data_IF_661293238025
#
_entry.id   IF_661293238025
#
_cell.length_a   1.000
_cell.length_b   1.000
_cell.length_c   1.000
_cell.angle_alpha   90.00
_cell.angle_beta   90.00
_cell.angle_gamma   90.00
#
_symmetry.space_group_name_H-M   'P 1'
#
loop_
_entity.id
_entity.type
_entity.pdbx_description
1 polymer ?
#
# COMPACT_ATOMS: atom_id res chain seq x y z
N UNK A 1 22.39 22.31 5.46
CA UNK A 1 20.87 22.63 5.00
C UNK A 1 19.88 23.08 5.67
N UNK A 2 18.70 23.28 5.59
CA UNK A 2 17.84 23.99 6.45
C UNK A 2 16.87 22.29 6.33
N UNK A 3 17.04 21.43 7.86
CA UNK A 3 16.07 20.52 8.04
C UNK A 3 14.97 21.36 8.59
N UNK A 4 13.50 20.75 8.44
CA UNK A 4 12.30 20.57 8.42
C UNK A 4 12.20 19.64 9.63
N UNK A 5 11.36 20.31 10.95
CA UNK A 5 10.86 18.98 11.63
C UNK A 5 9.47 19.38 11.83
N UNK A 6 8.55 18.42 11.86
CA UNK A 6 7.68 18.30 11.95
C UNK A 6 6.59 18.77 13.25
N UNK A 7 7.27 18.39 13.82
CA UNK A 7 7.55 18.33 15.43
C UNK A 7 7.64 19.92 15.79
N UNK A 8 6.83 20.51 16.48
CA UNK A 8 7.41 22.32 16.97
C UNK A 8 7.44 23.33 15.57
N UNK A 9 7.11 22.63 14.22
CA UNK A 9 6.56 23.29 12.90
C UNK A 9 8.12 24.23 12.49
N UNK A 10 9.15 23.73 13.19
CA UNK A 10 10.73 24.40 13.25
C UNK A 10 11.86 24.55 11.82
N UNK A 11 12.04 25.06 11.36
CA UNK A 11 13.45 24.66 10.10
C UNK A 11 14.42 25.26 10.73
N UNK A 12 15.56 24.34 10.66
CA UNK A 12 16.74 24.91 11.25
C UNK A 12 17.74 24.55 10.27
N UNK A 13 19.04 25.30 9.85
CA UNK A 13 20.19 24.87 9.63
C UNK A 13 20.92 24.05 10.31
N UNK A 14 20.58 22.71 9.54
CA UNK A 14 21.91 21.59 10.38
C UNK A 14 22.51 20.92 9.61
N UNK A 15 23.50 20.03 9.61
CA UNK A 15 24.03 19.08 8.91
C UNK A 15 23.39 17.84 9.68
N UNK A 16 23.09 16.77 8.51
CA UNK A 16 22.61 15.61 8.87
C UNK A 16 23.78 14.20 8.41
N UNK A 17 24.29 13.74 9.83
CA UNK A 17 25.13 12.68 9.96
C UNK A 17 24.00 11.06 9.39
N UNK A 18 24.39 10.33 8.77
CA UNK A 18 23.83 9.25 8.52
C UNK A 18 25.07 8.18 9.00
N UNK A 19 24.45 7.08 9.47
CA UNK A 19 25.38 5.65 9.27
C UNK A 19 24.28 4.46 9.05
N UNK A 20 24.83 3.60 8.62
CA UNK A 20 24.09 2.25 8.43
C UNK A 20 22.53 2.17 8.19
N UNK A 21 22.09 3.42 7.45
CA UNK A 21 20.97 3.71 6.69
C UNK A 21 19.83 4.42 7.88
N UNK A 22 20.70 5.19 8.99
CA UNK A 22 20.12 5.75 10.16
C UNK A 22 20.44 7.43 10.08
N UNK A 23 19.52 7.94 10.99
CA UNK A 23 19.91 9.01 11.17
C UNK A 23 20.90 9.28 12.16
N UNK A 24 22.04 9.23 12.33
CA UNK A 24 23.11 9.13 13.31
C UNK A 24 23.71 10.01 14.68
N UNK A 25 22.97 12.06 13.69
CA UNK A 25 23.02 12.94 14.52
C UNK A 25 22.46 14.10 13.54
N UNK A 26 22.32 14.62 13.93
CA UNK A 26 21.20 16.21 13.62
C UNK A 26 21.77 17.34 14.27
N UNK A 27 22.56 18.12 13.69
CA UNK A 27 23.63 19.25 14.56
C UNK A 27 23.50 20.22 13.88
N UNK A 28 24.21 21.66 14.31
CA UNK A 28 23.99 22.86 13.48
C UNK A 28 25.60 22.95 12.67
N UNK A 29 26.52 21.97 13.42
CA UNK A 29 27.95 22.03 12.23
C UNK A 29 27.78 20.21 12.94
N UNK A 30 28.54 19.86 11.83
CA UNK A 30 29.32 17.93 12.06
C UNK A 30 30.44 18.17 11.36
N UNK A 31 31.70 17.52 11.95
CA UNK A 31 32.58 17.54 10.69
C UNK A 31 32.57 16.97 9.75
N UNK A 32 33.31 17.43 8.82
CA UNK A 32 32.90 15.98 7.63
C UNK A 32 34.34 15.26 7.55
N UNK A 33 35.12 15.13 8.59
CA UNK A 33 36.65 14.16 9.05
C UNK A 33 35.77 12.64 9.26
N UNK A 34 35.87 11.58 8.05
CA UNK A 34 36.15 10.34 8.02
C UNK A 34 34.91 9.98 7.60
N UNK A 35 34.15 11.00 7.32
CA UNK A 35 32.44 10.64 5.96
C UNK A 35 33.06 9.99 4.97
N UNK A 36 32.10 8.97 4.65
CA UNK A 36 32.33 8.53 3.21
C UNK A 36 32.30 9.22 1.67
N UNK A 37 31.63 10.29 2.76
CA UNK A 37 30.42 10.83 1.40
C UNK A 37 29.83 12.11 2.12
N UNK A 38 29.93 13.09 1.63
CA UNK A 38 29.80 14.62 1.73
C UNK A 38 29.32 15.57 0.77
N UNK A 39 27.63 15.40 1.18
CA UNK A 39 26.73 16.25 0.26
C UNK A 39 26.54 17.63 0.40
N UNK A 40 27.05 18.98 -0.59
CA UNK A 40 26.58 19.93 -0.19
C UNK A 40 24.99 20.03 -0.25
N UNK A 41 24.16 20.43 0.51
CA UNK A 41 22.68 20.89 0.33
C UNK A 41 22.27 22.28 0.18
N UNK A 42 23.80 23.26 0.32
CA UNK A 42 23.17 24.48 -0.78
C UNK A 42 22.23 25.01 -0.12
N UNK A 43 22.18 24.99 1.40
CA UNK A 43 20.48 26.21 2.55
C UNK A 43 19.10 25.08 1.55
N UNK A 44 19.33 24.25 0.75
CA UNK A 44 17.66 23.33 0.32
C UNK A 44 17.28 22.78 1.35
N UNK A 45 15.74 22.81 1.93
CA UNK A 45 15.09 22.17 2.71
C UNK A 45 15.29 21.00 2.47
N UNK A 46 15.82 20.04 3.62
CA UNK A 46 15.15 18.47 4.18
C UNK A 46 13.93 18.14 4.64
N UNK A 47 13.15 17.40 4.04
CA UNK A 47 12.18 17.08 5.05
C UNK A 47 12.16 15.42 4.95
N UNK A 48 11.55 14.97 5.99
CA UNK A 48 11.26 13.98 5.96
C UNK A 48 10.77 13.11 5.04
N UNK A 49 11.16 11.77 4.57
CA UNK A 49 9.95 11.56 3.19
C UNK A 49 9.14 10.87 3.27
N UNK A 50 8.17 11.15 2.11
CA UNK A 50 6.99 11.20 2.17
C UNK A 50 6.66 9.55 2.40
N UNK A 51 5.79 8.74 2.77
CA UNK A 51 5.03 7.90 2.92
C UNK A 51 3.66 7.73 2.52
N UNK A 52 4.00 7.10 1.08
CA UNK A 52 2.55 7.04 0.47
C UNK A 52 1.43 6.05 0.71
N UNK A 53 0.74 6.46 1.24
CA UNK A 53 -0.18 5.61 2.66
C UNK A 53 -0.96 4.60 1.20
N UNK A 54 -1.24 4.80 -0.06
CA UNK A 54 -1.83 4.20 -1.06
C UNK A 54 -1.49 4.88 -2.72
N UNK A 55 -1.27 3.41 -2.84
CA UNK A 55 -0.70 3.12 -4.46
C UNK A 55 -0.96 2.34 -5.58
N UNK A 56 -0.90 2.21 -6.99
CA UNK A 56 -1.17 1.12 -7.98
C UNK A 56 0.19 0.82 -8.20
N UNK A 57 0.34 -0.56 -8.58
CA UNK A 57 1.40 -1.42 -9.06
C UNK A 57 0.59 -2.36 -10.17
N UNK A 58 1.16 -2.59 -11.61
CA UNK A 58 0.11 -3.81 -12.35
C UNK A 58 -1.12 -3.57 -11.93
N UNK A 59 -1.74 -2.40 -12.77
CA UNK A 59 -3.54 -2.22 -12.66
C UNK A 59 -3.33 -1.90 -14.63
N UNK A 60 -2.66 -1.42 -15.05
CA UNK A 60 -2.78 -1.02 -16.57
C UNK A 60 -1.34 -1.54 -17.20
N UNK A 61 -0.27 -1.59 -16.56
CA UNK A 61 0.94 -2.18 -17.04
C UNK A 61 1.33 -3.73 -16.05
N UNK A 62 2.21 -4.01 -16.59
CA UNK A 62 2.82 -5.66 -16.17
C UNK A 62 3.26 -5.37 -13.94
N UNK A 63 3.19 -5.89 -13.18
CA UNK A 63 3.78 -5.28 -12.33
C UNK A 63 5.22 -5.50 -11.85
N UNK A 64 5.74 -5.90 -12.42
CA UNK A 64 7.25 -5.90 -12.92
C UNK A 64 8.18 -4.67 -13.84
N UNK A 65 7.02 -3.83 -14.45
CA UNK A 65 7.39 -2.87 -15.17
C UNK A 65 6.86 -1.72 -14.08
N UNK A 66 5.69 -1.55 -13.62
CA UNK A 66 5.16 -0.44 -12.74
C UNK A 66 5.99 -0.55 -11.18
N UNK A 67 6.48 -1.47 -10.84
CA UNK A 67 6.99 -1.85 -9.39
C UNK A 67 8.38 -0.83 -9.61
N UNK A 68 8.86 -0.91 -11.20
CA UNK A 68 10.04 0.42 -11.66
C UNK A 68 9.94 1.70 -11.90
N UNK A 69 8.61 2.00 -12.42
CA UNK A 69 8.14 3.12 -13.59
C UNK A 69 7.71 4.49 -11.93
N UNK A 70 6.63 3.04 -11.35
CA UNK A 70 6.04 3.95 -10.36
C UNK A 70 6.94 4.34 -9.23
N UNK A 71 7.63 3.66 -8.59
CA UNK A 71 8.26 3.89 -7.54
C UNK A 71 9.31 4.86 -8.13
N UNK A 72 9.66 4.70 -9.09
CA UNK A 72 11.11 5.97 -9.76
C UNK A 72 10.23 7.51 -9.99
N UNK A 73 8.82 7.39 -10.60
CA UNK A 73 8.09 8.50 -9.94
C UNK A 73 7.83 9.03 -8.74
N UNK A 74 7.62 8.08 -7.74
CA UNK A 74 7.61 7.73 -6.46
C UNK A 74 8.86 9.33 -5.94
N UNK A 75 10.03 8.30 -6.23
CA UNK A 75 11.35 8.96 -5.24
C UNK A 75 11.64 10.51 -6.15
N UNK A 76 10.95 10.64 -7.17
CA UNK A 76 11.25 11.86 -7.83
C UNK A 76 10.18 12.81 -7.40
N UNK A 77 9.44 12.75 -6.51
CA UNK A 77 8.16 13.17 -6.02
C UNK A 77 8.73 13.39 -4.34
N UNK A 78 9.61 12.44 -3.92
CA UNK A 78 10.04 12.63 -2.38
C UNK A 78 9.48 11.69 -1.80
N UNK A 79 8.75 10.58 -2.44
CA UNK A 79 8.26 9.65 -2.21
C UNK A 79 9.83 8.59 -1.15
N UNK A 80 9.93 8.19 -0.32
CA UNK A 80 10.34 7.04 0.13
C UNK A 80 9.71 5.37 0.75
N UNK A 81 8.85 5.70 0.74
CA UNK A 81 7.88 4.42 0.69
C UNK A 81 6.60 4.19 0.18
N UNK A 82 6.04 3.46 -0.18
CA UNK A 82 4.97 3.03 -0.79
C UNK A 82 4.26 1.86 -0.39
N UNK A 83 3.19 1.99 -0.02
CA UNK A 83 1.74 0.71 -0.38
C UNK A 83 1.09 0.57 -1.17
N UNK A 84 1.40 -0.53 -1.57
CA UNK A 84 0.44 -0.65 -2.98
C UNK A 84 -0.72 -1.37 -2.62
N UNK A 85 -1.69 -1.18 -3.31
CA UNK A 85 -2.84 -1.68 -3.47
C UNK A 85 -2.77 -3.25 -4.30
N UNK A 86 -3.27 -4.69 -3.45
CA UNK A 86 -3.20 -5.77 -4.65
C UNK A 86 -4.54 -6.46 -4.05
N UNK A 87 -5.14 -6.97 -5.37
CA UNK A 87 -6.18 -7.78 -4.78
C UNK A 87 -6.15 -9.21 -6.21
N UNK A 88 -6.82 -9.68 -6.04
CA UNK A 88 -7.39 -10.83 -7.11
C UNK A 88 -8.28 -10.08 -8.32
N UNK A 89 -8.38 -10.66 -9.14
CA UNK A 89 -9.16 -10.73 -10.17
C UNK A 89 -8.63 -10.08 -11.31
N UNK A 90 -9.31 -9.68 -12.53
CA UNK A 90 -8.72 -8.82 -13.19
C UNK A 90 -7.83 -7.70 -13.48
N UNK A 91 -6.68 -7.60 -13.67
CA UNK A 91 -5.40 -6.54 -13.97
C UNK A 91 -4.24 -7.53 -12.51
N UNK A 92 -3.83 -7.01 -12.35
CA UNK A 92 -2.75 -7.26 -11.36
C UNK A 92 -1.87 -8.52 -11.58
N UNK A 93 -2.63 -9.15 -11.67
CA UNK A 93 -1.42 -11.06 -12.16
C UNK A 93 -2.70 -11.55 -12.58
N UNK A 94 -3.89 -10.94 -13.00
CA UNK A 94 -5.10 -11.80 -13.47
C UNK A 94 -5.25 -13.46 -12.73
N UNK A 95 -4.81 -13.44 -11.21
CA UNK A 95 -5.27 -14.68 -10.42
C UNK A 95 -6.63 -14.34 -9.74
N UNK A 96 -7.12 -15.45 -9.25
CA UNK A 96 -8.45 -15.73 -8.26
C UNK A 96 -7.58 -16.96 -7.36
N UNK A 97 -8.43 -16.91 -5.85
CA UNK A 97 -8.30 -17.78 -5.00
C UNK A 97 -7.39 -17.43 -3.84
N UNK A 98 -6.65 -17.75 -2.83
CA UNK A 98 -5.96 -17.82 -1.85
C UNK A 98 -5.01 -17.13 -1.96
N UNK A 99 -4.59 -16.14 -1.12
CA UNK A 99 -3.78 -15.04 -1.36
C UNK A 99 -2.00 -16.05 -0.86
N UNK A 100 -2.16 -17.28 -0.08
CA UNK A 100 -1.31 -17.85 -0.27
C UNK A 100 -0.52 -18.91 -0.94
N UNK A 101 -1.62 -18.84 -2.09
CA UNK A 101 -1.00 -19.85 -3.64
C UNK A 101 0.07 -18.92 -4.15
N UNK A 102 -0.10 -17.27 -4.57
CA UNK A 102 0.22 -16.65 -5.37
C UNK A 102 0.85 -15.00 -4.65
N UNK A 103 0.64 -14.57 -3.33
CA UNK A 103 1.43 -13.79 -3.08
C UNK A 103 3.33 -14.27 -2.72
N UNK A 104 3.25 -14.96 -2.98
CA UNK A 104 4.99 -15.46 -2.89
C UNK A 104 5.47 -14.88 -4.45
N UNK A 105 4.81 -15.18 -5.23
CA UNK A 105 5.26 -14.79 -6.60
C UNK A 105 5.18 -13.40 -6.77
N UNK A 106 3.66 -12.47 -6.31
CA UNK A 106 4.29 -11.26 -6.19
C UNK A 106 5.17 -10.22 -5.47
N UNK A 107 5.57 -10.71 -4.20
CA UNK A 107 6.74 -10.45 -3.95
C UNK A 107 8.21 -10.59 -4.58
N UNK A 108 8.11 -11.94 -5.35
CA UNK A 108 9.65 -11.98 -5.88
C UNK A 108 9.34 -11.36 -7.11
N UNK A 109 8.39 -11.30 -7.98
CA UNK A 109 8.37 -10.04 -9.33
C UNK A 109 8.64 -8.51 -8.50
N UNK A 110 8.45 -8.48 -7.02
CA UNK A 110 8.29 -7.07 -6.78
C UNK A 110 9.72 -6.97 -6.68
N UNK A 111 10.77 -8.05 -5.82
CA UNK A 111 11.70 -8.10 -5.26
C UNK A 111 13.46 -7.33 -5.93
N UNK A 112 13.32 -6.24 -5.14
CA UNK A 112 14.40 -5.60 -6.53
C UNK A 112 14.69 -4.85 -7.66
N UNK A 113 13.05 -4.42 -7.72
CA UNK A 113 12.64 -3.90 -8.62
C UNK A 113 12.29 -2.27 -8.64
N UNK A 114 11.74 -2.13 -7.03
CA UNK A 114 11.19 -0.55 -6.37
C UNK A 114 12.39 -0.12 -6.21
N UNK A 115 12.13 1.21 -6.48
CA UNK A 115 13.48 2.56 -6.16
C UNK A 115 13.15 3.30 -4.73
N UNK A 116 12.06 2.84 -4.08
CA UNK A 116 11.61 2.87 -2.75
C UNK A 116 11.55 1.93 -1.69
N UNK A 117 11.48 1.92 -1.00
CA UNK A 117 10.81 1.29 0.50
C UNK A 117 8.85 0.98 0.01
N UNK A 118 8.77 -0.88 -0.04
CA UNK A 118 6.92 -0.92 -0.71
C UNK A 118 6.79 -1.82 0.65
N UNK A 119 5.26 -1.52 0.51
CA UNK A 119 4.62 -3.10 1.40
C UNK A 119 3.27 -2.81 0.28
N UNK A 120 2.47 -3.94 0.86
CA UNK A 120 1.01 -3.92 0.02
C UNK A 120 -0.33 -4.29 1.09
N UNK A 121 -0.99 -3.52 0.52
CA UNK A 121 -2.33 -3.68 1.34
C UNK A 121 -2.89 -4.96 0.43
N UNK A 122 -3.57 -6.02 1.20
CA UNK A 122 -4.43 -6.71 0.30
C UNK A 122 -5.62 -6.67 0.60
N UNK A 123 -6.44 -6.76 -0.30
CA UNK A 123 -8.03 -6.98 -0.37
C UNK A 123 -8.44 -8.22 -0.22
N UNK A 124 -9.14 -8.60 1.13
CA UNK A 124 -10.01 -9.17 1.00
C UNK A 124 -11.15 -9.82 0.34
N UNK A 125 -11.32 -10.31 -0.96
CA UNK A 125 -12.26 -10.09 -1.99
C UNK A 125 -13.23 -11.41 -1.51
N UNK A 126 -13.09 -12.11 -1.11
CA UNK A 126 -14.01 -13.71 -0.58
C UNK A 126 -13.57 -13.95 0.77
N UNK A 127 -15.02 -14.96 1.44
CA UNK A 127 -14.19 -15.38 2.75
C UNK A 127 -13.21 -16.59 2.90
N UNK A 128 -12.79 -17.02 2.18
CA UNK A 128 -11.20 -18.03 1.69
C UNK A 128 -10.09 -16.69 2.44
N UNK A 129 -10.26 -15.36 1.72
CA UNK A 129 -9.18 -14.26 1.96
C UNK A 129 -9.22 -13.68 3.26
N UNK A 130 -10.56 -13.92 3.97
CA UNK A 130 -10.98 -13.25 5.55
C UNK A 130 -10.45 -14.36 6.21
N UNK A 131 -10.75 -15.64 6.30
CA UNK A 131 -9.91 -16.43 6.52
C UNK A 131 -7.94 -16.60 6.85
N UNK A 132 -7.39 -16.00 5.78
CA UNK A 132 -6.24 -15.71 5.43
C UNK A 132 -5.59 -14.47 6.37
N UNK A 133 -6.26 -14.19 7.02
CA UNK A 133 -5.78 -12.40 7.46
C UNK A 133 -4.88 -13.12 8.64
N UNK A 134 -4.96 -13.91 9.65
CA UNK A 134 -4.08 -13.86 10.61
C UNK A 134 -2.79 -14.53 9.90
N UNK A 135 -2.40 -15.29 9.04
CA UNK A 135 -1.82 -15.61 8.07
C UNK A 135 -0.71 -15.06 7.36
N UNK A 136 -1.51 -13.90 6.54
CA UNK A 136 -1.23 -13.03 5.90
C UNK A 136 -0.37 -12.10 6.98
N UNK A 137 -0.42 -11.75 8.13
CA UNK A 137 0.09 -10.85 8.51
C UNK A 137 1.49 -11.54 9.79
N UNK A 138 1.72 -12.88 10.19
CA UNK A 138 2.34 -13.71 11.02
C UNK A 138 3.36 -14.25 9.95
N UNK A 139 3.38 -14.23 8.83
CA UNK A 139 4.11 -15.22 7.27
C UNK A 139 4.73 -14.09 6.76
N UNK A 140 3.81 -13.21 5.98
CA UNK A 140 4.07 -12.54 5.18
C UNK A 140 4.43 -10.58 5.77
N UNK A 141 3.68 -11.14 7.17
CA UNK A 141 4.14 -9.32 7.42
C UNK A 141 3.04 -7.86 7.21
N UNK A 142 1.95 -8.70 6.15
CA UNK A 142 1.08 -7.80 5.93
C UNK A 142 -0.25 -7.52 6.81
N UNK A 143 0.20 -6.44 7.09
CA UNK A 143 -0.66 -5.53 8.49
C UNK A 143 -1.92 -4.49 8.10
N UNK A 144 -1.54 -4.33 6.10
CA UNK A 144 -2.87 -3.04 5.82
C UNK A 144 -3.32 -3.77 4.96
N UNK A 145 -4.79 -3.60 5.36
CA UNK A 145 -6.10 -4.29 4.36
C UNK A 145 -7.00 -3.16 3.91
N UNK A 146 -7.53 -3.44 2.73
CA UNK A 146 -8.33 -2.49 1.73
C UNK A 146 -9.30 -3.30 1.26
N UNK A 147 -10.57 -2.50 1.02
CA UNK A 147 -11.66 -2.50 0.14
C UNK A 147 -12.30 -1.60 -0.38
N UNK A 148 -12.38 -1.80 -1.42
CA UNK A 148 -13.64 -0.68 -2.65
C UNK A 148 -14.87 -1.18 -2.60
N UNK A 149 -15.86 -0.22 -2.03
CA UNK A 149 -17.41 -0.48 -1.87
C UNK A 149 -18.02 -0.56 -3.26
N UNK A 150 -17.17 0.06 -4.33
CA UNK A 150 -17.91 -0.01 -5.33
C UNK A 150 -17.75 -0.58 -6.40
N UNK A 151 -16.73 -1.66 -6.05
CA UNK A 151 -16.49 -2.95 -7.07
C UNK A 151 -18.14 -3.79 -6.94
N UNK A 152 -18.83 -4.07 -8.08
CA UNK A 152 -20.19 -4.73 -8.64
C UNK A 152 -20.92 -3.65 -8.96
N UNK A 153 -20.29 -2.43 -9.44
CA UNK A 153 -20.96 -1.26 -9.75
C UNK A 153 -20.73 -1.59 -11.63
N UNK A 154 -21.95 -1.63 -12.29
CA UNK A 154 -21.67 -1.48 -13.64
C UNK A 154 -21.20 -1.00 -14.28
N UNK A 155 -20.07 -1.66 -15.23
CA UNK A 155 -18.90 -0.62 -16.08
C UNK A 155 -18.18 -0.55 -15.57
N UNK A 156 -17.61 -0.53 -14.49
CA UNK A 156 -16.28 0.45 -13.37
C UNK A 156 -15.18 -0.71 -14.06
N UNK A 157 -13.87 -0.01 -14.31
CA UNK A 157 -12.96 -0.47 -14.98
C UNK A 157 -13.14 -1.74 -16.33
N UNK A 158 -14.62 -1.41 -17.09
CA UNK A 158 -15.14 -1.95 -18.15
C UNK A 158 -14.42 -3.25 -19.07
N UNK A 159 -14.18 -4.07 -18.08
CA UNK A 159 -14.23 -5.56 -18.17
C UNK A 159 -15.15 -6.53 -18.20
N UNK A 160 -15.81 -6.39 -17.37
CA UNK A 160 -17.05 -7.39 -17.38
C UNK A 160 -18.25 -6.50 -16.18
N UNK A 161 -19.46 -7.13 -16.46
CA UNK A 161 -20.71 -6.78 -16.03
C UNK A 161 -20.77 -7.63 -14.94
N UNK A 162 -20.00 -8.94 -14.30
CA UNK A 162 -20.33 -9.92 -13.62
C UNK A 162 -18.76 -9.44 -12.66
N UNK A 163 -19.72 -9.50 -11.57
CA UNK A 163 -18.39 -9.15 -10.11
C UNK A 163 -17.40 -10.41 -10.06
N UNK A 164 -18.11 -11.55 -10.02
CA UNK A 164 -17.38 -12.64 -9.64
C UNK A 164 -16.96 -13.17 -10.74
N UNK A 165 -16.74 -12.11 -12.32
CA UNK A 165 -15.68 -12.94 -13.30
C UNK A 165 -15.09 -11.27 -13.07
N UNK A 166 -15.36 -10.16 -12.71
CA UNK A 166 -14.07 -9.19 -12.76
C UNK A 166 -13.12 -9.76 -11.54
N UNK A 167 -13.61 -10.11 -10.19
CA UNK A 167 -12.92 -10.25 -9.38
C UNK A 167 -12.52 -11.49 -8.78
N UNK A 168 -12.55 -12.60 -9.85
CA UNK A 168 -12.37 -13.65 -9.80
C UNK A 168 -12.76 -14.60 -8.57
N UNK A 169 -13.78 -14.39 -7.99
CA UNK A 169 -14.17 -15.27 -6.61
C UNK A 169 -15.08 -16.43 -7.02
N UNK A 170 -15.38 -16.65 -6.35
CA UNK A 170 -16.72 -17.86 -6.21
C UNK A 170 -18.05 -17.40 -6.75
N UNK A 171 -18.89 -17.81 -7.71
CA UNK A 171 -19.96 -17.55 -8.36
C UNK A 171 -21.03 -17.52 -7.31
N UNK A 172 -20.66 -17.63 -5.92
CA UNK A 172 -22.19 -17.81 -5.02
C UNK A 172 -21.54 -16.63 -3.79
N UNK A 173 -20.48 -16.62 -4.18
CA UNK A 173 -19.55 -15.31 -3.25
C UNK A 173 -20.28 -13.95 -3.62
N UNK A 174 -20.59 -13.38 -2.83
CA UNK A 174 -20.87 -11.69 -2.57
C UNK A 174 -20.17 -10.61 -2.24
N UNK A 175 -19.72 -9.83 -2.60
CA UNK A 175 -18.92 -8.32 -3.10
C UNK A 175 -19.71 -7.02 -2.45
N UNK A 176 -20.74 -7.25 -1.24
CA UNK A 176 -21.23 -6.69 -0.82
C UNK A 176 -21.76 -6.52 0.72
N UNK A 177 -22.39 -5.16 1.07
CA UNK A 177 -22.39 -4.74 2.58
C UNK A 177 -21.90 -5.92 3.39
N UNK A 178 -22.52 -7.29 3.96
CA UNK A 178 -22.21 -8.42 4.27
C UNK A 178 -20.78 -8.71 4.35
N UNK A 179 -20.30 -9.03 2.71
CA UNK A 179 -18.57 -8.95 3.13
C UNK A 179 -18.26 -8.28 4.12
N UNK A 180 -18.12 -6.75 3.65
CA UNK A 180 -17.69 -5.30 4.12
C UNK A 180 -17.22 -6.08 5.63
N UNK A 181 -19.19 -5.85 6.23
CA UNK A 181 -18.85 -6.31 7.84
C UNK A 181 -18.33 -7.34 7.91
N UNK A 182 -17.99 -8.88 6.97
CA UNK A 182 -16.97 -9.76 7.49
C UNK A 182 -15.85 -9.73 7.62
N UNK A 183 -15.16 -8.70 6.66
CA UNK A 183 -13.94 -7.85 6.79
C UNK A 183 -13.81 -7.40 7.78
N UNK A 184 -14.23 -6.54 8.12
CA UNK A 184 -13.97 -5.48 9.35
C UNK A 184 -13.58 -6.39 10.64
N UNK A 185 -14.85 -7.27 10.72
CA UNK A 185 -15.28 -7.99 11.69
C UNK A 185 -13.32 -8.95 12.12
N UNK A 186 -13.09 -9.89 10.52
CA UNK A 186 -11.92 -10.21 10.50
C UNK A 186 -10.74 -9.89 10.52
N UNK A 187 -10.56 -8.64 10.22
CA UNK A 187 -9.35 -7.37 10.85
C UNK A 187 -9.20 -7.24 12.24
N UNK A 188 -10.48 -6.82 13.08
CA UNK A 188 -10.72 -6.95 14.11
C UNK A 188 -10.24 -8.20 15.08
N UNK A 189 -11.03 -9.41 14.88
CA UNK A 189 -9.98 -10.47 15.30
C UNK A 189 -8.39 -10.90 15.34
N UNK A 190 -8.50 -10.23 13.72
CA UNK A 190 -6.53 -10.18 13.82
C UNK A 190 -6.08 -9.43 14.81
N UNK A 191 -6.42 -8.24 15.31
CA UNK A 191 -5.90 -7.31 16.52
C UNK A 191 -5.85 -7.86 17.60
N UNK A 192 -7.43 -8.83 17.86
CA UNK A 192 -7.39 -9.39 19.16
C UNK A 192 -6.02 -10.49 19.45
N UNK A 193 -5.86 -10.88 18.18
CA UNK A 193 -5.23 -12.42 18.12
C UNK A 193 -3.74 -11.53 17.76
N UNK A 194 -3.45 -10.39 17.53
CA UNK A 194 -1.94 -9.96 17.71
C UNK A 194 -2.15 -8.36 18.34
N UNK A 195 -2.40 -8.48 20.04
CA UNK A 195 -2.01 -7.66 20.46
C UNK A 195 -1.02 -6.22 20.49
N UNK A 196 0.29 -6.54 19.96
CA UNK A 196 1.20 -6.42 20.20
C UNK A 196 1.74 -5.50 19.10
N UNK A 197 0.65 -5.97 17.82
CA UNK A 197 0.65 -5.57 16.65
C UNK A 197 -0.58 -4.67 16.24
N UNK A 198 -1.63 -4.69 16.97
CA UNK A 198 -2.90 -4.19 17.05
C UNK A 198 -3.22 -2.93 16.01
N UNK A 199 -2.24 -2.02 16.82
CA UNK A 199 -1.97 -0.75 16.26
C UNK A 199 -1.47 0.01 14.76
N UNK A 200 -0.76 -1.65 14.46
CA UNK A 200 -0.40 -1.91 13.04
C UNK A 200 -1.06 -2.62 11.81
N UNK A 201 -2.14 -2.96 12.27
CA UNK A 201 -3.15 -3.71 11.82
C UNK A 201 -4.04 -2.66 11.61
N UNK A 202 -4.64 -2.31 10.24
CA UNK A 202 -5.28 -1.21 9.39
C UNK A 202 -6.49 -1.80 8.67
N UNK A 203 -7.32 -1.35 8.06
CA UNK A 203 -8.41 -1.34 7.10
C UNK A 203 -8.62 0.03 6.38
N UNK A 204 -8.44 0.01 5.32
CA UNK A 204 -8.92 1.48 4.21
C UNK A 204 -10.11 0.77 3.63
N UNK A 205 -10.78 1.75 3.41
CA UNK A 205 -11.96 1.73 2.46
C UNK A 205 -12.39 3.16 1.48
N UNK A 206 -12.48 2.65 0.63
CA UNK A 206 -13.00 3.48 -0.47
C UNK A 206 -14.47 3.31 -0.36
N UNK A 207 -15.11 4.21 0.07
CA UNK A 207 -16.66 4.33 0.16
C UNK A 207 -17.00 4.35 -0.28
N UNK A 208 -17.33 5.02 -1.55
CA UNK A 208 -18.65 4.64 -2.72
C UNK A 208 -19.26 3.24 -3.23
N UNK A 209 -20.34 3.15 -2.83
CA UNK A 209 -20.89 2.24 -3.04
C UNK A 209 -21.06 2.01 -4.16
N UNK A 210 -21.24 0.71 -4.88
CA UNK A 210 -21.79 0.11 -6.23
C UNK A 210 -23.28 0.70 -6.77
N UNK A 211 -24.23 0.92 -5.70
CA UNK A 211 -25.92 1.01 -5.25
C UNK A 211 -25.91 2.78 -6.07
N UNK A 212 -24.65 3.71 -5.40
CA UNK A 212 -25.19 5.01 -5.31
C UNK A 212 -24.58 5.38 -6.40
N UNK A 213 -23.08 4.73 -6.90
CA UNK A 213 -22.58 4.85 -8.24
C UNK A 213 -23.33 4.58 -9.53
N UNK A 214 -23.90 3.34 -9.28
CA UNK A 214 -24.87 2.75 -10.70
C UNK A 214 -25.92 4.11 -10.57
N UNK A 215 -26.59 4.28 -9.47
CA UNK A 215 -27.79 5.27 -9.42
C UNK A 215 -27.04 6.63 -10.45
N UNK A 216 -25.96 7.03 -10.08
CA UNK A 216 -25.96 8.73 -10.75
C UNK A 216 -24.65 8.09 -12.02
N UNK A 217 -24.47 6.91 -12.40
CA UNK A 217 -24.60 6.63 -13.76
C UNK A 217 -25.57 6.98 -14.84
N UNK A 218 -26.66 6.56 -14.14
CA UNK A 218 -27.95 6.13 -15.16
C UNK A 218 -28.98 7.87 -15.24
N UNK A 219 -28.41 8.45 -14.05
CA UNK A 219 -28.94 9.86 -14.35
C UNK A 219 -28.24 10.54 -15.42
N UNK A 220 -26.99 10.44 -16.00
CA UNK A 220 -26.24 10.97 -17.06
C UNK A 220 -26.75 10.28 -18.22
#
# INVERSE_FOLDING_TARGET
MRVVRPQGHAVHSADVAIRDGRFAKVAADLPAKGAKKVYDGKGRLAFPGVVDAHTHAGIYSPLKEDAVSESRAAAQGGVTSMLNYFRTGQYYLNKGGPYRKFFPEVLDISKGRYHVDYAYHLAPMDSTHIAEIPELISKYGVSSFKIFMFYGSHGLHGRSDKQSDFLMIGPDDRYDYAHFEFVMRGVQTARERFPQKASQISLSLHCETAEIMTAYTKMV
#
